data_IF_060664837157
#
_entry.id   IF_060664837157
#
_cell.length_a   1.000
_cell.length_b   1.000
_cell.length_c   1.000
_cell.angle_alpha   90.00
_cell.angle_beta   90.00
_cell.angle_gamma   90.00
#
_symmetry.space_group_name_H-M   'P 1'
#
loop_
_entity.id
_entity.type
_entity.pdbx_description
1 polymer ?
#
# COMPACT_ATOMS: atom_id res chain seq x y z
N UNK A 1 11.47 7.64 16.79
CA UNK A 1 11.05 7.40 15.04
C UNK A 1 10.67 6.54 14.75
N UNK A 2 9.11 5.91 14.56
CA UNK A 2 8.80 4.23 14.55
C UNK A 2 9.31 4.24 13.32
N UNK A 3 10.11 3.09 12.96
CA UNK A 3 10.65 2.21 12.05
C UNK A 3 9.29 2.04 10.70
N UNK A 4 8.89 2.78 10.15
CA UNK A 4 8.05 2.15 8.46
C UNK A 4 8.04 0.53 8.81
N UNK A 5 8.64 0.34 8.85
CA UNK A 5 9.40 -1.30 7.86
C UNK A 5 9.31 -2.49 9.50
N UNK A 6 9.04 -1.91 10.98
CA UNK A 6 9.00 -2.67 12.09
C UNK A 6 8.11 -4.09 12.00
N UNK A 7 6.99 -3.89 11.58
CA UNK A 7 5.74 -4.55 11.63
C UNK A 7 4.74 -4.36 10.16
N UNK A 8 3.96 -5.85 10.21
CA UNK A 8 3.14 -5.33 9.13
C UNK A 8 2.12 -4.40 9.45
N UNK A 9 1.90 -3.95 10.49
CA UNK A 9 0.85 -2.94 10.77
C UNK A 9 1.54 -1.20 10.69
N UNK A 10 2.73 -1.37 10.55
CA UNK A 10 3.53 -0.37 10.67
C UNK A 10 3.86 0.12 8.81
N UNK A 11 4.27 -0.92 8.17
CA UNK A 11 4.38 -1.37 6.80
C UNK A 11 3.09 -0.68 6.01
N UNK A 12 1.79 -1.07 6.59
CA UNK A 12 0.30 -0.52 6.32
C UNK A 12 -0.27 0.66 6.17
N UNK A 13 0.40 1.36 7.57
CA UNK A 13 0.41 2.58 7.30
C UNK A 13 1.17 3.38 6.60
N UNK A 14 2.20 2.74 6.12
CA UNK A 14 3.10 3.08 5.60
C UNK A 14 2.96 3.15 3.83
N UNK A 15 2.17 2.15 3.50
CA UNK A 15 1.85 1.93 2.01
C UNK A 15 0.46 3.00 1.83
N UNK A 16 -0.67 3.54 3.03
CA UNK A 16 -1.56 4.28 2.97
C UNK A 16 -1.08 5.82 3.06
N UNK A 17 0.02 6.13 3.45
CA UNK A 17 0.79 7.63 3.26
C UNK A 17 1.34 7.35 1.55
N UNK A 18 1.95 6.93 1.11
CA UNK A 18 2.50 5.97 0.02
C UNK A 18 1.39 6.38 -1.16
N UNK A 19 0.54 6.06 -0.73
CA UNK A 19 -1.08 5.99 -1.77
C UNK A 19 -1.53 7.25 -1.88
N UNK A 20 -1.31 8.31 -0.86
CA UNK A 20 -2.01 9.33 -0.62
C UNK A 20 -1.19 10.67 -1.71
N UNK A 21 0.76 10.79 -1.57
CA UNK A 21 1.51 11.30 -2.00
C UNK A 21 1.04 10.80 -3.68
N UNK A 22 0.99 9.65 -3.77
CA UNK A 22 0.84 8.78 -5.13
C UNK A 22 -0.10 10.05 -5.90
N UNK A 23 -1.58 10.31 -5.21
CA UNK A 23 -2.57 10.74 -5.55
C UNK A 23 -2.30 12.42 -5.81
N UNK A 24 -1.95 12.47 -4.85
CA UNK A 24 -1.18 14.39 -4.90
C UNK A 24 -0.32 14.64 -6.03
N UNK A 25 0.64 13.75 -6.27
CA UNK A 25 1.30 14.16 -7.46
C UNK A 25 0.78 13.36 -8.66
N UNK A 26 -0.14 12.72 -9.23
CA UNK A 26 -0.52 12.44 -9.86
C UNK A 26 -1.97 13.93 -10.43
N UNK A 27 -2.51 14.47 -9.23
CA UNK A 27 -3.11 15.49 -9.66
C UNK A 27 -2.45 16.64 -10.02
N UNK A 28 -1.47 16.59 -9.33
CA UNK A 28 -0.20 17.98 -9.58
C UNK A 28 0.35 17.50 -11.19
N UNK A 29 0.57 16.48 -11.59
CA UNK A 29 0.53 16.46 -13.19
C UNK A 29 -0.08 16.29 -13.85
N UNK A 30 -1.59 16.00 -13.81
CA UNK A 30 -2.61 15.85 -14.57
C UNK A 30 -2.81 17.49 -14.98
N UNK A 31 -2.40 18.56 -13.65
CA UNK A 31 -2.85 20.00 -14.01
C UNK A 31 -1.42 20.28 -14.64
N UNK A 32 -0.70 20.15 -14.26
CA UNK A 32 0.43 20.27 -15.66
C UNK A 32 0.22 20.18 -16.53
N UNK A 33 -0.03 18.64 -17.05
CA UNK A 33 -0.62 18.63 -18.58
C UNK A 33 -1.29 19.59 -18.82
N UNK A 34 -2.72 19.79 -18.46
CA UNK A 34 -3.71 20.61 -18.68
C UNK A 34 -3.09 22.21 -18.97
N UNK A 35 -1.82 22.38 -18.24
CA UNK A 35 -1.34 23.68 -18.47
C UNK A 35 -0.33 24.30 -19.83
N UNK A 36 0.23 22.63 -20.19
CA UNK A 36 1.55 22.73 -21.12
C UNK A 36 0.38 21.95 -22.63
N UNK A 37 -0.39 22.91 -23.00
CA UNK A 37 -1.24 22.70 -24.47
C UNK A 37 -1.26 22.77 -25.75
N UNK A 38 0.46 24.00 -25.75
CA UNK A 38 0.33 24.46 -26.88
C UNK A 38 1.51 23.60 -27.56
N UNK A 39 1.69 23.86 -29.05
CA UNK A 39 2.38 22.99 -29.74
C UNK A 39 4.14 22.92 -29.80
N UNK A 40 4.59 24.34 -28.94
CA UNK A 40 5.82 24.29 -28.32
C UNK A 40 5.90 23.28 -27.33
N UNK A 41 5.34 23.21 -26.14
CA UNK A 41 5.47 22.23 -25.44
C UNK A 41 5.04 20.72 -25.65
N UNK A 42 4.96 20.14 -26.72
CA UNK A 42 4.53 19.21 -27.13
C UNK A 42 5.67 17.34 -26.64
N UNK A 43 6.91 17.74 -26.34
CA UNK A 43 8.20 17.08 -25.72
C UNK A 43 7.55 17.03 -24.55
N UNK A 44 7.05 18.46 -23.58
CA UNK A 44 6.84 18.27 -22.15
C UNK A 44 6.08 17.66 -21.74
N UNK A 45 4.85 17.99 -22.75
CA UNK A 45 3.63 16.99 -22.37
C UNK A 45 3.54 15.64 -22.41
N UNK A 46 4.32 15.25 -23.52
CA UNK A 46 4.67 13.75 -23.56
C UNK A 46 5.69 13.51 -22.15
N UNK A 47 6.52 14.06 -21.93
CA UNK A 47 7.34 13.18 -20.93
C UNK A 47 6.28 13.49 -19.48
N UNK A 48 5.39 14.42 -19.19
CA UNK A 48 4.07 14.54 -18.34
C UNK A 48 3.39 13.29 -18.51
N UNK A 49 3.01 12.94 -19.64
CA UNK A 49 1.88 11.72 -19.78
C UNK A 49 2.89 10.01 -19.56
N UNK A 50 4.30 10.27 -20.09
CA UNK A 50 5.19 9.17 -19.31
C UNK A 50 5.12 9.06 -17.93
N UNK A 51 4.88 10.13 -16.89
CA UNK A 51 5.08 10.65 -15.76
C UNK A 51 3.88 9.71 -15.18
N UNK A 52 2.81 10.23 -15.77
CA UNK A 52 1.28 10.21 -15.27
C UNK A 52 1.28 8.03 -15.33
N UNK A 53 1.61 7.77 -16.60
CA UNK A 53 1.72 6.67 -16.45
C UNK A 53 2.17 5.43 -15.54
N UNK A 54 3.64 6.60 -14.93
CA UNK A 54 4.57 5.85 -14.25
C UNK A 54 3.67 5.64 -12.89
N UNK A 55 3.13 7.17 -12.76
CA UNK A 55 2.49 7.03 -11.25
C UNK A 55 0.75 6.18 -10.75
N UNK A 56 0.13 6.02 -12.27
CA UNK A 56 -0.89 4.83 -12.38
C UNK A 56 -0.21 3.58 -12.15
N UNK A 57 1.28 2.56 -12.32
CA UNK A 57 1.61 1.80 -12.50
C UNK A 57 1.91 2.06 -10.90
N UNK A 58 2.97 3.07 -10.46
CA UNK A 58 3.01 2.46 -9.09
C UNK A 58 1.80 2.66 -8.03
N UNK A 59 0.97 3.18 -8.45
CA UNK A 59 -0.61 3.21 -7.80
C UNK A 59 -1.38 1.88 -7.46
N UNK A 60 -1.10 1.04 -8.16
CA UNK A 60 -1.47 -0.51 -8.43
C UNK A 60 -0.45 -1.16 -8.19
N UNK A 61 0.55 -1.02 -8.08
CA UNK A 61 1.42 -1.82 -6.67
C UNK A 61 1.25 -1.68 -5.34
N UNK A 62 0.93 -0.40 -5.10
CA UNK A 62 0.99 -0.02 -4.01
C UNK A 62 -0.16 -0.39 -3.22
N UNK A 63 -1.15 -0.59 -4.12
CA UNK A 63 -2.65 -1.31 -3.88
C UNK A 63 -2.39 -2.57 -3.92
N UNK A 64 -1.98 -3.54 -4.83
CA UNK A 64 -1.31 -4.65 -4.20
C UNK A 64 -0.71 -5.19 -3.43
N UNK A 65 0.70 -4.33 -2.92
CA UNK A 65 1.09 -4.69 -1.56
C UNK A 65 0.77 -4.50 -0.19
N UNK A 66 -0.84 -3.47 -0.28
CA UNK A 66 -1.55 -3.13 0.69
C UNK A 66 -2.70 -4.16 1.04
N UNK A 67 -3.00 -5.10 -0.19
CA UNK A 67 -3.23 -6.03 -0.13
C UNK A 67 -2.83 -7.56 0.85
N UNK A 68 -1.30 -7.65 -0.32
CA UNK A 68 -0.95 -8.87 0.41
C UNK A 68 -0.69 -8.43 2.27
N UNK A 69 -0.43 -7.17 2.55
CA UNK A 69 -0.43 -7.22 4.18
C UNK A 69 -1.59 -7.20 4.76
N UNK A 70 -2.37 -7.06 4.09
CA UNK A 70 -3.51 -7.15 5.00
C UNK A 70 -4.05 -8.88 5.16
N UNK A 71 -3.76 -9.82 3.95
CA UNK A 71 -3.91 -10.92 4.27
C UNK A 71 -2.92 -11.23 4.63
N UNK A 72 -1.55 -11.09 5.08
CA UNK A 72 -0.79 -11.31 6.05
C UNK A 72 -1.03 -11.25 7.47
N UNK A 73 -1.49 -10.12 7.55
CA UNK A 73 -1.94 -9.68 9.22
C UNK A 73 -3.37 -10.61 9.39
N UNK A 74 -4.32 -11.05 8.59
CA UNK A 74 -5.29 -12.15 8.75
C UNK A 74 -4.66 -13.39 8.77
N UNK A 75 -3.75 -14.23 8.36
CA UNK A 75 -3.26 -15.33 8.51
C UNK A 75 -2.27 -15.33 9.38
N UNK A 76 -1.64 -14.35 9.89
CA UNK A 76 -0.87 -14.09 11.89
C UNK A 76 -1.84 -14.05 12.56
N UNK A 77 -3.46 -13.44 12.88
CA UNK A 77 -4.01 -14.04 13.35
C UNK A 77 -4.52 -15.07 13.35
N UNK A 78 -5.14 -15.97 12.62
CA UNK A 78 -6.30 -17.24 12.60
C UNK A 78 -4.77 -18.47 13.23
N UNK A 79 -3.94 -18.28 12.44
CA UNK A 79 -2.35 -19.16 13.37
C UNK A 79 -2.26 -18.98 14.68
N UNK A 80 -2.55 -17.60 15.05
CA UNK A 80 -2.48 -17.29 16.46
C UNK A 80 -3.80 -17.56 17.38
N UNK A 81 -4.72 -17.69 16.98
CA UNK A 81 -5.94 -17.97 17.75
C UNK A 81 -6.05 -18.88 17.43
N UNK A 82 -6.15 -20.08 16.39
CA UNK A 82 -6.17 -21.55 16.51
C UNK A 82 -4.90 -22.14 17.69
N UNK A 83 -3.81 -21.71 17.85
CA UNK A 83 -2.72 -22.00 18.69
C UNK A 83 -3.53 -21.71 20.12
N UNK A 84 -4.16 -20.62 20.39
CA UNK A 84 -4.91 -20.49 21.87
C UNK A 84 -5.60 -21.28 22.10
N UNK A 85 -6.60 -21.53 21.17
CA UNK A 85 -7.57 -22.40 20.89
C UNK A 85 -6.64 -24.33 21.34
N UNK A 86 -6.12 -24.49 20.62
CA UNK A 86 -5.67 -25.84 20.84
C UNK A 86 -5.01 -26.14 22.48
N UNK A 87 -4.41 -24.44 22.50
CA UNK A 87 -3.72 -24.61 23.92
C UNK A 87 -4.76 -25.22 25.09
N UNK A 88 -5.97 -24.17 24.93
CA UNK A 88 -6.62 -24.30 25.70
C UNK A 88 -7.25 -25.69 26.51
N UNK A 89 -7.92 -26.44 25.04
CA UNK A 89 -8.45 -27.75 24.46
C UNK A 89 -7.03 -28.72 25.84
N UNK A 90 -5.97 -28.17 25.33
CA UNK A 90 -5.04 -29.09 26.21
C UNK A 90 -5.19 -29.15 27.77
N UNK A 91 -5.29 -27.86 28.25
CA UNK A 91 -5.54 -27.45 29.62
C UNK A 91 -6.64 -28.46 30.28
N UNK A 92 -7.94 -28.12 29.59
CA UNK A 92 -9.12 -28.51 30.29
C UNK A 92 -9.18 -30.28 30.43
N UNK A 93 -8.41 -30.60 29.32
CA UNK A 93 -8.24 -32.05 29.11
C UNK A 93 -6.86 -32.46 30.45
N UNK A 94 -6.23 -31.81 30.70
CA UNK A 94 -5.37 -32.13 32.00
C UNK A 94 -5.81 -31.77 33.48
N UNK A 95 -6.84 -31.04 33.37
CA UNK A 95 -7.54 -30.29 34.75
C UNK A 95 -9.06 -31.24 35.18
N UNK A 96 -9.13 -32.20 34.14
CA UNK A 96 -10.45 -33.30 34.55
C UNK A 96 -10.02 -34.35 35.07
#
# INVERSE_FOLDING_TARGET
MNNPFESIESAQEYFQYLAEAILEAKESVRTDIAANSTPELRRRQEALKLALYKLDRLEQHTKSSRRLLNDLRTLRRLLLEERVEAGAVVEEQRGG
#
